data_IF_090488687562
#
_entry.id   IF_090488687562
#
_cell.length_a   1.000
_cell.length_b   1.000
_cell.length_c   1.000
_cell.angle_alpha   90.00
_cell.angle_beta   90.00
_cell.angle_gamma   90.00
#
_symmetry.space_group_name_H-M   'P 1'
#
loop_
_entity.id
_entity.type
_entity.pdbx_description
1 polymer ?
#
# COMPACT_ATOMS: atom_id res chain seq x y z
N UNK A 1 -6.00 -45.60 -32.51
CA UNK A 1 -6.00 -45.23 -31.64
C UNK A 1 -5.42 -44.16 -31.30
N UNK A 2 -5.40 -42.79 -30.94
CA UNK A 2 -4.49 -41.34 -31.23
C UNK A 2 -3.70 -41.90 -30.03
N UNK A 3 -2.09 -41.52 -30.30
CA UNK A 3 -1.31 -41.16 -29.54
C UNK A 3 -1.20 -40.21 -28.79
N UNK A 4 -1.05 -40.36 -27.46
CA UNK A 4 -1.47 -39.24 -26.36
C UNK A 4 0.31 -38.47 -26.47
N UNK A 5 0.03 -37.06 -26.71
CA UNK A 5 0.75 -35.94 -27.10
C UNK A 5 2.06 -36.09 -25.66
N UNK A 6 2.97 -36.64 -25.31
CA UNK A 6 3.86 -36.63 -24.25
C UNK A 6 3.91 -35.14 -23.53
N UNK A 7 3.50 -34.93 -22.59
CA UNK A 7 3.58 -33.99 -21.40
C UNK A 7 4.57 -34.14 -20.58
N UNK A 8 5.51 -32.96 -20.92
CA UNK A 8 6.08 -32.88 -20.17
C UNK A 8 5.91 -31.98 -18.86
N UNK A 9 5.99 -32.68 -17.37
CA UNK A 9 6.22 -31.99 -15.97
C UNK A 9 7.49 -31.48 -15.73
N UNK A 10 8.00 -30.38 -15.93
CA UNK A 10 8.75 -29.86 -14.63
C UNK A 10 8.57 -29.52 -13.35
N UNK A 11 9.29 -30.60 -12.65
CA UNK A 11 8.97 -29.85 -10.95
C UNK A 11 9.66 -29.06 -10.63
N UNK A 12 9.05 -28.33 -10.61
CA UNK A 12 9.72 -26.94 -9.27
C UNK A 12 10.29 -27.39 -8.38
N UNK A 13 11.54 -26.65 -8.25
CA UNK A 13 12.33 -27.34 -6.94
C UNK A 13 11.73 -26.62 -5.97
N UNK A 14 11.04 -25.90 -6.10
CA UNK A 14 10.79 -24.89 -4.59
C UNK A 14 9.34 -25.60 -3.79
N UNK A 15 8.66 -26.81 -4.79
CA UNK A 15 6.67 -26.89 -4.66
C UNK A 15 6.29 -26.11 -4.97
N UNK A 16 5.02 -26.24 -5.11
CA UNK A 16 3.89 -25.46 -5.11
C UNK A 16 3.53 -25.50 -3.62
N UNK A 17 3.57 -24.25 -2.74
CA UNK A 17 3.30 -24.41 -1.25
C UNK A 17 1.82 -24.41 -1.25
N UNK A 18 0.99 -24.89 -0.57
CA UNK A 18 -0.52 -24.87 0.17
C UNK A 18 -0.43 -23.12 0.78
N UNK A 19 -1.26 -22.40 0.21
CA UNK A 19 -1.63 -21.14 0.89
C UNK A 19 -1.88 -21.12 2.56
N UNK A 20 -0.57 -20.31 3.18
CA UNK A 20 -0.72 -20.21 4.26
C UNK A 20 -1.65 -19.17 4.84
N UNK A 21 -2.60 -19.37 6.01
CA UNK A 21 -3.07 -18.38 6.20
C UNK A 21 -2.71 -16.98 7.04
N UNK A 22 -2.90 -15.69 6.39
CA UNK A 22 -1.73 -14.87 6.86
C UNK A 22 -3.19 -13.91 7.89
N UNK A 23 -2.16 -13.75 9.16
CA UNK A 23 -3.00 -12.79 10.01
C UNK A 23 -2.48 -11.68 10.12
N UNK A 24 -2.76 -10.25 10.34
CA UNK A 24 -2.04 -8.75 9.80
C UNK A 24 -1.85 -8.66 11.13
N UNK A 25 -0.48 -8.50 11.55
CA UNK A 25 -0.29 -7.44 12.83
C UNK A 25 -0.95 -6.32 13.44
N UNK A 26 -2.01 -5.48 12.49
CA UNK A 26 -2.33 -4.55 12.77
C UNK A 26 -4.42 -4.75 12.53
N UNK A 27 -4.70 -4.12 13.33
CA UNK A 27 -6.38 -3.89 12.39
C UNK A 27 -5.93 -3.39 10.98
N UNK A 28 -7.15 -3.83 10.19
CA UNK A 28 -7.31 -3.04 8.71
C UNK A 28 -8.28 -2.76 8.75
N UNK A 29 -8.28 -1.72 7.57
CA UNK A 29 -9.39 -1.06 7.27
C UNK A 29 -10.48 -1.72 6.58
N UNK A 30 -12.06 -1.79 7.00
CA UNK A 30 -12.69 -2.55 6.14
C UNK A 30 -13.10 -1.80 5.19
N UNK A 31 -12.75 -0.55 5.12
CA UNK A 31 -13.55 0.32 3.83
C UNK A 31 -12.65 1.85 3.98
N UNK A 32 -13.06 2.24 2.94
CA UNK A 32 -11.97 3.51 2.67
C UNK A 32 -12.74 4.89 3.27
N UNK A 33 -13.98 4.81 3.12
CA UNK A 33 -15.46 6.02 2.81
C UNK A 33 -15.32 6.26 4.39
N UNK A 34 -15.71 7.85 4.07
CA UNK A 34 -15.31 8.43 5.38
C UNK A 34 -14.19 8.37 6.29
N UNK A 35 -12.79 7.94 6.04
CA UNK A 35 -12.15 8.04 6.34
C UNK A 35 -10.72 8.83 6.43
N UNK A 36 -10.40 8.97 6.93
CA UNK A 36 -9.02 10.19 7.23
C UNK A 36 -7.85 9.33 6.92
N UNK A 37 -7.17 9.96 5.69
CA UNK A 37 -5.77 9.14 5.40
C UNK A 37 -4.80 10.28 5.12
N UNK A 38 -4.31 10.25 5.42
CA UNK A 38 -2.86 11.05 6.01
C UNK A 38 -1.54 11.07 4.84
N UNK A 39 -1.31 11.47 3.71
CA UNK A 39 0.07 11.44 2.48
C UNK A 39 0.92 12.09 3.79
N UNK A 40 1.73 11.19 4.03
CA UNK A 40 2.95 11.91 4.72
C UNK A 40 3.86 11.74 4.06
N UNK A 41 4.94 12.95 3.02
CA UNK A 41 5.58 12.93 1.65
C UNK A 41 7.08 13.33 2.36
N UNK A 42 7.98 12.48 2.03
CA UNK A 42 9.25 13.26 1.91
C UNK A 42 10.08 12.64 0.89
N UNK A 43 11.35 13.44 0.67
CA UNK A 43 12.46 13.62 -0.50
C UNK A 43 11.53 14.13 -1.91
N UNK A 44 11.72 13.06 -3.05
CA UNK A 44 11.81 13.83 -4.40
C UNK A 44 9.75 13.48 -4.83
N UNK A 45 9.15 14.17 -4.90
CA UNK A 45 8.12 14.14 -4.97
C UNK A 45 7.66 13.54 -6.53
N UNK A 46 8.35 13.00 -7.39
CA UNK A 46 7.89 12.67 -8.60
C UNK A 46 6.86 11.50 -8.78
N UNK A 47 6.76 10.25 -7.90
CA UNK A 47 5.76 9.08 -8.15
C UNK A 47 4.53 10.02 -7.22
N UNK A 48 5.07 10.48 -5.54
CA UNK A 48 3.92 11.28 -4.94
C UNK A 48 2.98 12.00 -5.57
N UNK A 49 3.44 13.12 -6.65
CA UNK A 49 2.33 14.35 -6.56
C UNK A 49 0.84 13.40 -7.52
N UNK A 50 1.68 12.28 -9.08
CA UNK A 50 0.45 12.00 -9.79
C UNK A 50 -0.40 10.82 -8.91
N UNK A 51 0.30 9.99 -7.89
CA UNK A 51 -0.42 9.27 -6.88
C UNK A 51 -1.17 10.31 -5.56
N UNK A 52 -1.14 11.22 -5.23
CA UNK A 52 -2.19 12.03 -4.56
C UNK A 52 -3.48 12.61 -5.49
N UNK A 53 -2.99 12.78 -6.75
CA UNK A 53 -4.06 13.33 -7.45
C UNK A 53 -5.06 12.04 -7.91
N UNK A 54 -4.28 11.05 -8.13
CA UNK A 54 -5.15 10.06 -8.41
C UNK A 54 -6.21 9.47 -7.57
N UNK A 55 -5.51 9.29 -6.09
CA UNK A 55 -6.12 8.58 -5.11
C UNK A 55 -7.28 9.72 -4.90
N UNK A 56 -6.90 10.52 -4.94
CA UNK A 56 -7.84 11.77 -4.33
C UNK A 56 -9.12 12.08 -5.57
N UNK A 57 -9.09 11.68 -6.84
CA UNK A 57 -10.04 11.57 -7.63
C UNK A 57 -10.69 9.77 -7.96
N UNK A 58 -9.55 9.01 -7.29
CA UNK A 58 -10.42 7.54 -7.44
C UNK A 58 -11.49 7.56 -6.47
N UNK A 59 -11.02 8.25 -4.71
CA UNK A 59 -11.76 8.07 -3.36
C UNK A 59 -12.04 9.40 -3.23
N UNK A 60 -12.93 9.75 -3.65
CA UNK A 60 -13.56 11.46 -3.35
C UNK A 60 -14.27 11.37 -1.93
N UNK A 61 -14.66 10.11 -1.11
CA UNK A 61 -15.11 10.50 0.28
C UNK A 61 -14.34 10.34 1.29
N UNK A 62 -13.26 10.03 1.20
CA UNK A 62 -11.98 9.72 1.79
C UNK A 62 -11.15 11.52 2.40
N UNK A 63 -11.29 11.62 3.29
CA UNK A 63 -11.10 13.15 4.39
C UNK A 63 -9.35 13.10 3.95
N UNK A 64 -8.52 13.68 2.75
CA UNK A 64 -7.02 13.43 2.20
C UNK A 64 -6.77 14.44 2.69
N UNK A 65 -5.33 14.44 3.99
CA UNK A 65 -4.74 15.48 4.34
C UNK A 65 -3.36 14.91 3.90
N UNK A 66 -2.65 16.42 3.91
CA UNK A 66 -1.33 16.10 3.52
C UNK A 66 -0.16 16.81 4.01
N UNK A 67 1.50 16.25 3.89
CA UNK A 67 2.12 16.59 5.36
C UNK A 67 3.31 16.37 4.31
N UNK A 68 4.05 17.01 3.57
CA UNK A 68 5.18 17.38 2.93
C UNK A 68 6.57 17.63 3.12
N UNK A 69 7.92 17.21 3.06
CA UNK A 69 9.13 17.72 3.26
C UNK A 69 10.46 17.14 1.85
N UNK A 70 10.80 17.98 1.93
CA UNK A 70 12.09 17.33 0.76
C UNK A 70 12.93 16.73 1.06
N UNK A 71 13.65 16.75 2.42
CA UNK A 71 14.39 15.88 3.45
C UNK A 71 14.17 14.05 3.06
N UNK A 72 15.26 13.43 3.08
CA UNK A 72 14.98 11.98 2.89
C UNK A 72 14.26 11.16 3.80
N UNK A 73 14.39 12.11 4.95
CA UNK A 73 13.94 11.77 6.68
C UNK A 73 12.24 11.52 6.55
N UNK A 74 11.56 10.44 6.68
CA UNK A 74 10.49 10.29 7.01
C UNK A 74 9.55 11.25 7.77
N UNK A 75 8.56 11.87 7.14
CA UNK A 75 8.00 12.90 8.13
C UNK A 75 7.05 11.77 8.89
N UNK A 76 7.29 11.95 10.38
CA UNK A 76 6.18 11.13 11.15
C UNK A 76 5.05 11.84 11.70
N UNK A 77 4.13 11.03 11.78
CA UNK A 77 2.57 11.72 12.58
C UNK A 77 3.24 11.82 13.72
N UNK A 78 2.87 13.26 14.42
CA UNK A 78 2.18 13.89 15.58
C UNK A 78 1.85 13.05 16.23
N UNK A 79 1.78 12.77 18.07
CA UNK A 79 0.74 12.39 18.84
C UNK A 79 -0.48 12.93 18.14
N UNK A 80 -0.84 14.11 17.92
CA UNK A 80 -2.73 14.15 18.10
C UNK A 80 -2.93 13.76 16.41
N UNK A 81 -2.03 13.81 15.48
CA UNK A 81 -2.24 13.16 14.28
C UNK A 81 -2.64 11.81 14.58
N UNK A 82 -1.88 11.17 15.09
CA UNK A 82 -1.95 9.73 15.42
C UNK A 82 -3.44 9.13 16.24
N UNK A 83 -3.95 10.52 16.53
CA UNK A 83 -5.51 10.13 17.12
C UNK A 83 -6.73 10.11 16.36
N UNK A 84 -6.42 10.97 15.76
CA UNK A 84 -7.25 11.26 14.19
C UNK A 84 -7.06 10.76 12.92
N UNK A 85 -5.55 10.11 12.84
CA UNK A 85 -5.53 9.47 11.31
C UNK A 85 -5.99 8.12 11.55
N UNK A 86 -6.80 7.63 10.19
CA UNK A 86 -7.29 6.40 10.57
C UNK A 86 -6.00 5.55 9.73
N UNK A 87 -5.17 5.99 8.25
CA UNK A 87 -4.48 5.33 7.98
C UNK A 87 -3.28 6.26 7.46
N UNK A 88 -1.97 6.11 7.28
CA UNK A 88 -0.51 6.92 6.22
C UNK A 88 -0.09 6.28 5.37
N UNK A 89 -0.54 7.03 4.74
CA UNK A 89 0.75 6.85 3.67
C UNK A 89 2.07 7.35 3.81
N UNK A 90 3.02 6.79 4.00
CA UNK A 90 4.38 7.10 4.24
C UNK A 90 5.29 6.65 3.10
N UNK A 91 5.85 7.82 3.13
CA UNK A 91 6.78 8.51 1.96
C UNK A 91 8.30 7.93 3.00
N UNK A 92 9.01 7.02 2.38
CA UNK A 92 10.59 6.13 2.65
C UNK A 92 11.26 6.69 1.84
N UNK A 93 12.44 7.84 1.55
CA UNK A 93 13.46 7.92 1.15
C UNK A 93 14.75 7.02 1.72
N UNK A 94 15.93 6.21 0.43
CA UNK A 94 17.13 5.58 0.69
C UNK A 94 17.96 6.63 0.01
#
# INVERSE_FOLDING_TARGET
MAETEKKYKCLNPVGTQAAVDTFPLAPRLNSLDGKTIHFSICGEPDITIPLEKRLKGDYPNVNWTVKKGYTPTPLRLSEEERKTTDAVILGVCW
#
